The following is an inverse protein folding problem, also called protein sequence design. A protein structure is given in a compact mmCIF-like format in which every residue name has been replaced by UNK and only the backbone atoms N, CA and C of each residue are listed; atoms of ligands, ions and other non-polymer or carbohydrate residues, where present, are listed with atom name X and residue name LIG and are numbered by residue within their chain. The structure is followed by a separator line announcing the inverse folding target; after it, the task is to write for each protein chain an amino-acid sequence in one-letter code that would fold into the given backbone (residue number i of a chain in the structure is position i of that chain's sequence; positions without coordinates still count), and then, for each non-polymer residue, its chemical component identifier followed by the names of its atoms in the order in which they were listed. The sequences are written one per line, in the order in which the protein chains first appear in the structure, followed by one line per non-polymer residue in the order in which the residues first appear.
data_IF_935044416011
#
_entry.id   IF_935044416011
#
_cell.length_a   1.000
_cell.length_b   1.000
_cell.length_c   1.000
_cell.angle_alpha   90.00
_cell.angle_beta   90.00
_cell.angle_gamma   90.00
#
_symmetry.space_group_name_H-M   'P 1'
#
loop_
_entity.id
_entity.type
_entity.pdbx_description
1 polymer ?
#
# COMPACT_ATOMS: atom_id res chain seq x y z
N UNK A 1 -8.51 16.60 -9.40
CA UNK A 1 -9.71 15.55 -9.63
C UNK A 1 -10.34 15.31 -10.82
N UNK A 2 -10.79 14.15 -10.90
CA UNK A 2 -11.17 13.58 -12.17
C UNK A 2 -12.71 13.31 -12.60
N UNK A 3 -13.39 13.82 -13.33
CA UNK A 3 -14.96 13.93 -12.94
C UNK A 3 -15.46 14.08 -12.00
N UNK A 4 -15.22 15.25 -11.02
CA UNK A 4 -15.09 15.30 -10.35
C UNK A 4 -14.92 14.72 -8.86
N UNK A 5 -14.15 13.64 -8.94
CA UNK A 5 -13.95 12.57 -8.15
C UNK A 5 -12.69 12.79 -7.50
N UNK A 6 -12.11 12.73 -6.21
CA UNK A 6 -10.40 12.84 -5.84
C UNK A 6 -10.03 11.58 -7.07
N UNK A 7 -8.44 12.03 -7.29
CA UNK A 7 -7.45 11.46 -8.07
C UNK A 7 -6.51 10.84 -7.45
N UNK A 8 -5.93 10.09 -7.29
CA UNK A 8 -4.09 9.32 -6.46
C UNK A 8 -3.76 8.79 -7.58
N UNK A 9 -2.08 9.36 -8.55
CA UNK A 9 -1.49 7.98 -9.19
C UNK A 9 -0.20 7.84 -8.42
N UNK A 10 -0.58 6.21 -8.53
CA UNK A 10 0.20 5.49 -8.16
C UNK A 10 1.16 4.69 -9.19
N UNK A 11 2.46 4.58 -9.24
CA UNK A 11 3.57 3.33 -9.75
C UNK A 11 3.30 2.02 -9.06
N UNK A 12 2.41 1.85 -8.07
CA UNK A 12 2.02 0.75 -7.48
C UNK A 12 1.65 -0.33 -8.26
N UNK A 13 0.40 0.49 -8.94
CA UNK A 13 -0.90 -0.12 -9.67
C UNK A 13 0.12 -0.61 -10.84
N UNK A 14 -0.24 -1.96 -11.38
CA UNK A 14 0.72 -2.71 -12.70
C UNK A 14 -0.88 -2.77 -13.20
N UNK A 15 -0.60 -2.76 -14.91
CA UNK A 15 -1.49 -3.86 -15.95
C UNK A 15 -0.45 -5.29 -16.06
N UNK A 16 -1.44 -5.70 -17.21
CA UNK A 16 -0.91 -6.92 -17.78
C UNK A 16 0.77 -6.58 -18.53
N UNK A 17 0.70 -5.47 -18.85
CA UNK A 17 1.92 -4.84 -19.59
C UNK A 17 2.51 -3.36 -18.77
N UNK A 18 3.50 -3.29 -19.00
CA UNK A 18 4.09 -1.84 -18.49
C UNK A 18 3.75 -0.58 -19.29
N UNK A 19 3.05 -1.24 -20.42
CA UNK A 19 2.65 0.37 -21.47
C UNK A 19 0.74 0.46 -21.09
N UNK A 20 0.29 -0.60 -20.42
CA UNK A 20 -1.26 -0.75 -20.06
C UNK A 20 -1.38 0.32 -18.77
N UNK A 21 -2.12 1.52 -18.98
CA UNK A 21 -2.86 2.03 -17.59
C UNK A 21 -4.24 1.57 -16.91
N UNK A 22 -3.80 1.34 -15.88
CA UNK A 22 -4.83 1.18 -15.01
C UNK A 22 -5.29 1.67 -14.06
N UNK A 23 -7.05 1.90 -13.97
CA UNK A 23 -7.37 2.67 -13.10
C UNK A 23 -8.09 2.07 -12.00
N UNK A 24 -8.45 2.06 -10.74
CA UNK A 24 -9.02 1.63 -9.85
C UNK A 24 -10.27 2.98 -9.55
N UNK A 25 -11.68 2.50 -9.64
CA UNK A 25 -12.53 3.33 -9.41
C UNK A 25 -13.81 3.14 -8.49
N UNK A 26 -13.95 4.03 -7.16
CA UNK A 26 -15.31 3.18 -6.39
C UNK A 26 -14.77 4.07 -4.82
N UNK A 27 -15.65 2.80 -4.20
CA UNK A 27 -15.25 3.22 -2.55
C UNK A 27 -14.26 2.44 -1.89
N UNK A 28 -13.17 3.49 -1.38
CA UNK A 28 -11.91 2.47 -1.12
C UNK A 28 -12.08 3.06 0.62
N UNK A 29 -13.31 3.41 1.29
CA UNK A 29 -13.26 3.12 2.49
C UNK A 29 -13.73 1.73 3.11
N UNK A 30 -14.00 1.26 2.35
CA UNK A 30 -14.41 -0.51 2.16
C UNK A 30 -12.99 -1.37 2.87
N UNK A 31 -11.71 -0.79 2.61
CA UNK A 31 -10.79 -1.31 2.06
C UNK A 31 -9.78 -0.29 3.83
N UNK A 32 -9.80 -1.25 4.88
CA UNK A 32 -9.14 -0.93 6.03
C UNK A 32 -8.44 -1.64 6.49
N UNK A 33 -6.98 -0.58 6.30
CA UNK A 33 -5.75 -0.54 6.71
C UNK A 33 -5.75 -0.35 8.44
N UNK A 34 -5.19 -1.61 9.17
CA UNK A 34 -5.35 -1.79 10.50
C UNK A 34 -3.46 -1.34 10.61
N UNK A 35 -2.96 -0.57 10.73
CA UNK A 35 -1.50 -0.64 11.57
C UNK A 35 -1.34 -0.22 13.15
N UNK A 36 -0.42 -0.99 13.67
CA UNK A 36 0.32 -0.93 14.77
C UNK A 36 -0.03 0.05 15.54
N UNK A 37 -0.26 0.78 16.54
CA UNK A 37 -0.50 1.89 17.37
C UNK A 37 1.11 2.76 17.11
N UNK A 38 2.35 2.05 17.50
CA UNK A 38 3.59 2.26 17.16
C UNK A 38 4.04 2.86 15.76
N UNK A 39 3.09 2.45 14.66
CA UNK A 39 3.84 2.83 13.09
C UNK A 39 4.61 1.82 12.81
N UNK A 40 5.78 2.42 12.48
CA UNK A 40 6.85 2.35 11.88
C UNK A 40 7.75 2.31 13.15
N UNK A 41 9.01 1.39 13.49
CA UNK A 41 9.85 1.26 14.13
C UNK A 41 10.89 0.82 13.91
N UNK A 42 11.82 1.49 14.07
CA UNK A 42 13.57 1.74 14.24
C UNK A 42 14.02 1.18 15.46
N UNK A 43 14.67 -0.53 15.00
CA UNK A 43 15.71 -0.72 15.74
C UNK A 43 17.34 -1.06 15.68
N UNK A 44 18.11 0.12 16.27
CA UNK A 44 19.57 0.34 16.01
C UNK A 44 19.88 -1.19 16.84
N UNK A 45 20.69 -1.81 15.75
CA UNK A 45 21.17 -3.18 16.02
C UNK A 45 22.84 -2.84 16.94
N UNK A 46 22.59 -1.96 17.84
CA UNK A 46 24.29 -1.54 18.27
C UNK A 46 25.32 -3.24 18.23
N UNK A 47 25.04 -4.24 18.80
CA UNK A 47 26.18 -5.32 19.25
C UNK A 47 26.21 -6.33 17.74
N UNK A 48 25.21 -6.54 16.78
CA UNK A 48 25.71 -6.90 15.25
C UNK A 48 26.89 -6.68 14.74
N UNK A 49 26.94 -5.80 14.87
CA UNK A 49 27.96 -5.05 13.61
C UNK A 49 28.96 -4.26 14.39
N UNK A 50 28.88 -4.45 15.70
CA UNK A 50 30.16 -3.87 16.16
C UNK A 50 31.85 -4.12 15.90
N UNK A 51 31.89 -5.80 14.99
CA UNK A 51 32.92 -6.07 14.73
C UNK A 51 33.56 -5.32 13.12
N UNK A 52 32.77 -5.04 12.59
CA UNK A 52 32.78 -4.35 11.34
C UNK A 52 33.13 -2.66 11.23
N UNK A 53 32.57 -2.54 12.22
CA UNK A 53 32.29 -0.45 12.40
C UNK A 53 31.43 -0.26 11.62
N UNK A 54 30.52 -1.30 11.25
CA UNK A 54 29.18 -0.64 10.80
C UNK A 54 28.08 -0.55 11.82
N UNK A 55 26.87 0.21 11.42
CA UNK A 55 25.41 0.75 12.42
C UNK A 55 24.44 -0.25 11.69
N UNK A 56 24.19 -1.20 12.11
CA UNK A 56 22.35 -2.05 11.63
C UNK A 56 21.61 -1.39 12.22
N UNK A 57 21.13 -0.40 11.12
CA UNK A 57 19.06 -0.25 11.30
C UNK A 57 18.33 -1.58 10.99
N UNK A 58 17.46 -1.72 11.55
CA UNK A 58 16.20 -2.92 11.32
C UNK A 58 14.89 -1.58 11.12
N UNK A 59 14.39 -1.64 10.55
CA UNK A 59 13.47 -0.68 9.66
C UNK A 59 11.72 -1.99 9.71
N UNK A 60 11.02 -2.14 10.78
CA UNK A 60 10.33 -3.01 10.29
C UNK A 60 8.72 -2.32 10.54
N UNK A 61 7.62 -2.37 9.59
CA UNK A 61 6.61 -1.77 10.27
C UNK A 61 5.25 -3.12 10.08
N UNK A 62 4.38 -3.42 11.05
CA UNK A 62 3.01 -3.83 10.94
C UNK A 62 1.97 -3.59 10.35
N UNK A 63 1.69 -4.20 8.82
CA UNK A 63 0.24 -3.35 8.32
C UNK A 63 -0.48 -5.01 8.32
N UNK A 64 -1.71 -4.41 8.63
CA UNK A 64 -2.76 -5.44 8.09
C UNK A 64 -3.96 -5.08 7.48
N UNK A 65 -4.33 -5.79 6.25
CA UNK A 65 -5.57 -5.20 5.21
C UNK A 65 -6.52 -5.99 4.98
N UNK A 66 -7.70 -5.71 5.94
CA UNK A 66 -9.11 -6.08 5.01
C UNK A 66 -10.29 -5.86 4.02
N UNK A 67 -10.19 -6.29 3.32
CA UNK A 67 -11.54 -5.96 2.19
C UNK A 67 -12.27 -6.47 2.68
N UNK A 68 -13.11 -5.48 3.19
CA UNK A 68 -14.71 -6.15 3.54
C UNK A 68 -15.58 -5.64 2.05
N UNK A 69 -16.43 -6.79 1.57
CA UNK A 69 -16.97 -6.88 0.49
C UNK A 69 -18.24 -6.85 0.94
N UNK A 70 -19.31 -5.90 -0.17
CA UNK A 70 -20.68 -5.98 -0.01
C UNK A 70 -21.08 -7.56 -0.81
N UNK A 71 -21.85 -7.82 -0.07
CA UNK A 71 -22.62 -9.19 -1.12
C UNK A 71 -23.41 -8.43 -2.01
N UNK A 72 -23.91 -7.18 -2.34
CA UNK A 72 -24.47 -6.92 -3.84
C UNK A 72 -23.97 -6.19 -4.25
N UNK A 73 -23.04 -5.79 -4.40
CA UNK A 73 -22.50 -4.51 -5.56
C UNK A 73 -20.31 -4.77 -5.55
N UNK A 74 -19.85 -4.86 -6.62
CA UNK A 74 -18.09 -4.68 -6.26
C UNK A 74 -17.85 -3.07 -5.55
N UNK A 75 -17.00 -2.86 -4.54
CA UNK A 75 -16.22 -1.87 -3.95
C UNK A 75 -15.92 -1.01 -5.17
N UNK A 76 -14.90 -1.89 -6.24
CA UNK A 76 -14.09 -1.28 -6.53
C UNK A 76 -14.25 -1.38 -7.61
N UNK A 77 -14.01 -0.96 -8.72
CA UNK A 77 -14.29 -1.02 -10.42
C UNK A 77 -12.98 -1.18 -10.37
N UNK A 78 -12.17 -2.03 -11.68
CA UNK A 78 -10.53 -1.94 -12.30
C UNK A 78 -10.93 -2.16 -13.97
N UNK A 79 -9.96 -0.80 -14.20
CA UNK A 79 -10.55 -0.97 -15.90
C UNK A 79 -8.79 -0.98 -16.31
N UNK A 80 -8.81 -1.41 -17.34
CA UNK A 80 -7.41 -1.44 -17.76
C UNK A 80 -7.54 -0.70 -19.25
N UNK A 81 -6.64 0.34 -19.47
CA UNK A 81 -7.19 1.17 -21.04
C UNK A 81 -6.05 0.41 -21.91
N UNK A 82 -7.01 0.00 -22.79
CA UNK A 82 -5.79 -1.18 -24.18
C UNK A 82 -5.49 0.02 -25.13
#
# INVERSE_FOLDING_TARGET
MLLGFPLDCTDAVKGSADSVAVFYFGDFSFFVIQENSEGLEIEIMKEMYMNVNEVGLKLYNLLDGKLIYSEVEPTVYRLEIK
#
